data_IF_216887893035
#
_entry.id   IF_216887893035
#
_cell.length_a   1.000
_cell.length_b   1.000
_cell.length_c   1.000
_cell.angle_alpha   90.00
_cell.angle_beta   90.00
_cell.angle_gamma   90.00
#
_symmetry.space_group_name_H-M   'P 1'
#
loop_
_entity.id
_entity.type
_entity.pdbx_description
1 polymer ?
#
# COMPACT_ATOMS: atom_id res chain seq x y z
N UNK A 1 -1.89 -16.63 20.88
CA UNK A 1 -0.96 -15.76 19.39
C UNK A 1 -0.55 -17.07 18.54
N UNK A 2 -1.32 -17.94 17.56
CA UNK A 2 -0.56 -18.81 16.56
C UNK A 2 0.84 -18.52 16.36
N UNK A 3 1.53 -19.79 16.34
CA UNK A 3 2.92 -19.36 16.02
C UNK A 3 2.90 -18.83 14.37
N UNK A 4 3.77 -18.02 13.76
CA UNK A 4 3.85 -17.78 12.63
C UNK A 4 4.32 -19.09 11.79
N UNK A 5 3.85 -19.35 10.49
CA UNK A 5 4.41 -20.67 9.46
C UNK A 5 6.04 -19.95 9.46
N UNK A 6 6.93 -20.56 9.21
CA UNK A 6 8.54 -20.23 8.99
C UNK A 6 8.23 -20.08 7.64
N UNK A 7 8.26 -18.90 7.31
CA UNK A 7 8.26 -18.16 6.02
C UNK A 7 9.87 -18.16 5.46
N UNK A 8 10.06 -18.23 4.23
CA UNK A 8 11.49 -18.45 3.64
C UNK A 8 12.03 -16.82 3.73
N UNK A 9 10.90 -16.67 2.96
CA UNK A 9 11.25 -15.09 2.93
C UNK A 9 10.32 -14.01 3.43
N UNK A 10 10.51 -13.23 3.85
CA UNK A 10 9.58 -11.94 4.05
C UNK A 10 9.84 -11.08 3.14
N UNK A 11 8.49 -10.04 2.38
CA UNK A 11 9.01 -8.99 1.17
C UNK A 11 8.29 -7.67 2.61
N UNK A 12 9.35 -7.25 2.64
CA UNK A 12 8.71 -5.56 2.88
C UNK A 12 8.59 -4.38 1.49
N UNK A 13 7.35 -4.03 1.62
CA UNK A 13 6.95 -3.17 0.35
C UNK A 13 6.48 -1.61 1.06
N UNK A 14 7.17 -0.76 0.36
CA UNK A 14 7.07 0.32 1.13
C UNK A 14 6.05 1.51 0.03
N UNK A 15 5.24 0.77 -0.36
CA UNK A 15 3.81 1.40 -1.03
C UNK A 15 4.06 1.56 -2.18
N UNK A 16 5.16 1.41 -3.10
CA UNK A 16 5.31 1.92 -4.52
C UNK A 16 4.46 1.39 -5.41
N UNK A 17 3.77 0.75 -5.57
CA UNK A 17 3.15 0.02 -7.06
C UNK A 17 1.97 1.25 -7.27
N UNK A 18 1.30 2.27 -6.20
CA UNK A 18 0.79 3.25 -6.11
C UNK A 18 1.11 3.96 -7.16
N UNK A 19 2.50 4.08 -6.97
CA UNK A 19 2.98 5.34 -8.53
C UNK A 19 3.64 4.88 -9.50
N UNK A 20 3.21 3.42 -9.67
CA UNK A 20 4.00 2.81 -10.99
C UNK A 20 3.27 3.19 -12.24
N UNK A 21 2.39 3.93 -12.16
CA UNK A 21 0.96 4.00 -12.92
C UNK A 21 0.57 5.58 -13.17
N UNK A 22 0.19 6.18 -14.06
CA UNK A 22 -0.26 7.70 -14.01
C UNK A 22 -1.40 7.57 -13.13
N UNK A 23 -2.17 8.49 -13.06
CA UNK A 23 -3.60 8.97 -12.45
C UNK A 23 -4.53 9.16 -13.05
N UNK A 24 -5.38 8.39 -13.32
CA UNK A 24 -5.79 7.23 -11.79
C UNK A 24 -5.06 6.02 -12.51
N UNK A 25 -4.76 5.21 -11.56
CA UNK A 25 -4.36 3.98 -11.42
C UNK A 25 -6.08 3.23 -11.22
N UNK A 26 -5.85 2.02 -11.76
CA UNK A 26 -7.30 1.54 -11.73
C UNK A 26 -6.91 0.13 -10.37
N UNK A 27 -7.87 -0.61 -9.71
CA UNK A 27 -7.73 -1.63 -8.55
C UNK A 27 -7.07 -2.59 -9.03
N UNK A 28 -7.44 -3.15 -10.19
CA UNK A 28 -6.64 -4.23 -11.09
C UNK A 28 -4.90 -3.79 -11.52
N UNK A 29 -4.97 -2.69 -11.85
CA UNK A 29 -3.54 -2.35 -12.18
C UNK A 29 -2.77 -2.28 -11.26
N UNK A 30 -2.89 -1.84 -9.88
CA UNK A 30 -2.61 -1.78 -8.56
C UNK A 30 -2.10 -3.03 -7.82
N UNK A 31 -3.41 -4.17 -8.05
CA UNK A 31 -2.96 -5.14 -7.53
C UNK A 31 -1.84 -6.57 -8.62
N UNK A 32 -2.20 -6.33 -9.62
CA UNK A 32 -0.83 -6.74 -10.57
C UNK A 32 0.73 -6.12 -10.14
N UNK A 33 0.30 -4.71 -10.23
CA UNK A 33 1.65 -4.04 -9.79
C UNK A 33 2.46 -5.07 -8.78
N UNK A 34 1.00 -5.11 -7.69
CA UNK A 34 2.03 -5.25 -6.17
C UNK A 34 2.31 -6.64 -6.66
N UNK A 35 1.34 -7.49 -6.94
CA UNK A 35 1.59 -8.88 -7.01
C UNK A 35 2.54 -9.68 -7.64
N UNK A 36 2.99 -9.34 -9.13
CA UNK A 36 3.40 -9.58 -9.93
C UNK A 36 4.96 -9.97 -9.42
N UNK A 37 5.83 -9.02 -8.99
CA UNK A 37 6.93 -9.56 -8.51
C UNK A 37 6.82 -10.77 -7.12
N UNK A 38 6.12 -11.06 -6.44
CA UNK A 38 5.84 -11.82 -5.30
C UNK A 38 5.05 -13.76 -5.89
N UNK A 39 4.17 -13.22 -7.57
CA UNK A 39 3.94 -14.46 -7.77
C UNK A 39 4.68 -15.54 -8.39
N UNK A 40 4.48 -16.99 -8.40
CA UNK A 40 6.26 -18.07 -8.13
C UNK A 40 7.30 -18.12 -7.51
N UNK A 41 7.13 -17.06 -6.42
CA UNK A 41 8.09 -17.03 -5.47
C UNK A 41 8.82 -17.57 -4.45
N UNK A 42 9.56 -17.25 -3.71
CA UNK A 42 9.75 -18.37 -2.26
C UNK A 42 9.42 -17.13 -1.03
N UNK A 43 8.63 -16.29 -1.10
CA UNK A 43 8.23 -15.45 -0.05
C UNK A 43 7.22 -16.02 0.29
N UNK A 44 6.63 -15.64 1.50
CA UNK A 44 5.60 -16.58 2.66
C UNK A 44 4.75 -15.39 2.84
N UNK A 45 5.47 -14.10 3.43
CA UNK A 45 5.06 -13.13 3.73
C UNK A 45 4.80 -11.58 3.34
N UNK A 46 3.78 -10.81 3.13
CA UNK A 46 3.91 -9.71 2.40
C UNK A 46 3.84 -8.70 4.12
N UNK A 47 5.01 -7.46 3.86
CA UNK A 47 4.62 -6.84 4.68
C UNK A 47 4.56 -5.50 4.16
N UNK A 48 3.36 -5.28 4.32
CA UNK A 48 2.67 -3.84 3.57
C UNK A 48 2.70 -2.25 4.24
N UNK A 49 3.33 -1.65 3.88
CA UNK A 49 3.87 -0.13 4.65
C UNK A 49 2.31 0.86 4.83
N UNK A 50 2.11 0.92 5.64
CA UNK A 50 1.18 1.45 6.22
C UNK A 50 0.74 3.02 5.74
N UNK A 51 2.26 3.16 5.57
CA UNK A 51 2.52 5.00 5.73
C UNK A 51 3.60 5.28 5.90
N UNK A 52 3.85 6.54 5.75
CA UNK A 52 5.11 7.25 6.70
C UNK A 52 4.43 8.67 7.62
N UNK A 53 3.77 9.60 6.86
CA UNK A 53 2.95 10.71 7.27
C UNK A 53 1.38 10.67 7.06
N UNK A 54 0.88 10.57 8.05
CA UNK A 54 -0.85 10.16 7.66
C UNK A 54 -0.65 8.65 7.24
N UNK A 55 -2.18 8.50 7.25
CA UNK A 55 -2.74 7.10 6.71
C UNK A 55 -2.72 7.00 5.17
N UNK A 56 -2.97 5.33 4.54
CA UNK A 56 -3.01 5.52 3.39
C UNK A 56 -4.86 5.04 2.74
N UNK A 57 -5.56 5.10 4.11
CA UNK A 57 -6.83 4.89 4.21
C UNK A 57 -7.39 5.86 4.96
N UNK A 58 -8.52 6.33 4.47
CA UNK A 58 -9.66 7.48 5.61
C UNK A 58 -9.58 7.10 6.82
N UNK A 59 -8.68 7.32 8.00
CA UNK A 59 -8.62 6.58 9.17
C UNK A 59 -9.51 7.74 10.00
N UNK A 60 -9.66 7.57 11.27
CA UNK A 60 -10.41 8.44 12.58
C UNK A 60 -9.71 8.82 13.06
N UNK A 61 -8.36 8.45 13.19
CA UNK A 61 -7.09 8.75 14.16
C UNK A 61 -5.75 9.81 13.67
N UNK A 62 -5.78 9.14 11.84
CA UNK A 62 -4.49 10.04 11.24
C UNK A 62 -4.99 10.91 9.67
N UNK A 63 -4.74 11.49 9.41
CA UNK A 63 -4.87 12.33 8.44
C UNK A 63 -4.68 11.71 7.23
N UNK A 64 -5.50 11.71 6.47
CA UNK A 64 -5.68 10.88 5.42
C UNK A 64 -4.54 11.08 4.33
N UNK A 65 -3.71 10.48 3.44
CA UNK A 65 -2.70 10.45 2.82
C UNK A 65 -3.12 12.09 1.83
N UNK A 66 -2.46 13.39 1.23
CA UNK A 66 -2.20 14.35 1.29
C UNK A 66 -3.63 15.63 1.50
N UNK A 67 -3.64 15.15 2.70
CA UNK A 67 -5.17 16.01 3.20
C UNK A 67 -4.14 17.25 4.37
N UNK A 68 -2.87 16.58 4.78
CA UNK A 68 -2.35 17.50 5.82
C UNK A 68 -1.50 18.56 5.00
N UNK A 69 -1.26 18.24 3.72
CA UNK A 69 -0.78 19.58 3.01
C UNK A 69 -1.71 20.12 1.28
N UNK A 70 -3.04 19.82 1.99
CA UNK A 70 -3.65 20.87 1.54
C UNK A 70 -3.97 20.28 -0.57
N UNK A 71 -3.27 19.08 -0.36
CA UNK A 71 -3.13 18.43 -2.07
C UNK A 71 -2.44 19.37 -2.86
N UNK A 72 -1.48 19.66 -2.05
CA UNK A 72 0.23 20.39 -2.84
C UNK A 72 0.98 19.32 -2.28
N UNK A 73 1.83 19.38 -3.83
CA UNK A 73 2.58 17.92 -3.96
C UNK A 73 3.98 18.84 -4.71
N UNK A 74 4.93 18.15 -3.73
CA UNK A 74 6.78 18.58 -4.12
C UNK A 74 6.88 17.96 -5.37
N UNK A 75 6.19 17.07 -6.17
CA UNK A 75 6.88 16.44 -7.85
C UNK A 75 5.34 16.03 -8.14
N UNK A 76 5.53 15.29 -9.29
CA UNK A 76 4.62 14.53 -10.03
C UNK A 76 4.61 12.83 -9.58
N UNK A 77 5.87 12.90 -8.99
CA UNK A 77 5.64 11.12 -8.23
C UNK A 77 4.71 11.16 -6.96
N UNK A 78 5.27 12.50 -6.09
CA UNK A 78 4.07 12.45 -4.99
C UNK A 78 2.62 12.74 -5.24
N UNK A 79 2.53 13.22 -6.19
CA UNK A 79 0.91 13.71 -6.70
C UNK A 79 0.56 11.87 -6.80
N UNK A 80 1.06 11.27 -8.40
CA UNK A 80 0.49 10.47 -8.50
C UNK A 80 0.12 9.51 -7.84
N UNK A 81 1.54 8.75 -6.78
CA UNK A 81 1.70 7.84 -6.07
C UNK A 81 0.30 8.39 -4.30
N UNK A 82 0.22 9.76 -4.57
CA UNK A 82 -0.82 10.34 -3.30
C UNK A 82 -2.68 10.50 -4.19
N UNK A 83 -2.99 10.18 -5.21
CA UNK A 83 -3.60 10.98 -5.94
C UNK A 83 -4.53 9.66 -6.42
N UNK A 84 -3.63 7.99 -6.83
CA UNK A 84 -3.87 7.10 -7.00
C UNK A 84 -4.38 6.21 -5.73
N UNK A 85 -4.17 6.74 -4.63
CA UNK A 85 -4.71 5.95 -3.37
C UNK A 85 -6.19 6.76 -3.58
N UNK A 86 -6.08 8.35 -3.44
CA UNK A 86 -7.46 8.94 -2.93
C UNK A 86 -8.77 8.72 -4.00
N UNK A 87 -8.06 8.65 -5.04
CA UNK A 87 -9.14 8.20 -6.46
C UNK A 87 -9.75 7.02 -5.95
N UNK A 88 -9.34 6.08 -5.53
CA UNK A 88 -9.60 4.79 -5.30
C UNK A 88 -10.85 4.86 -4.47
N UNK A 89 -10.77 5.37 -2.88
CA UNK A 89 -11.36 6.05 -2.14
C UNK A 89 -12.47 6.64 -2.89
N UNK A 90 -12.21 7.90 -3.15
CA UNK A 90 -13.18 8.20 -4.22
C UNK A 90 -14.44 7.51 -5.18
N UNK A 91 -13.92 6.63 -5.74
CA UNK A 91 -14.96 5.60 -6.42
C UNK A 91 -15.06 4.55 -5.82
N UNK A 92 -15.22 4.54 -4.09
CA UNK A 92 -15.92 3.72 -3.32
C UNK A 92 -15.05 2.44 -3.08
N UNK A 93 -13.01 2.69 -3.61
CA UNK A 93 -12.79 1.03 -3.57
C UNK A 93 -11.74 1.78 -2.46
N UNK A 94 -11.26 0.04 -1.75
CA UNK A 94 -10.24 0.14 -0.58
C UNK A 94 -8.95 -0.64 -1.39
N UNK A 95 -7.85 0.32 -1.32
CA UNK A 95 -6.97 -0.61 -1.82
C UNK A 95 -6.16 -1.26 -1.02
N UNK A 96 -6.65 -0.83 0.30
CA UNK A 96 -5.79 -1.76 1.44
C UNK A 96 -6.34 -2.76 1.57
N UNK A 97 -7.67 -3.26 1.52
CA UNK A 97 -8.60 -4.16 1.47
C UNK A 97 -8.48 -4.88 0.41
N UNK A 98 -7.97 -4.71 -0.85
CA UNK A 98 -8.30 -5.50 -1.92
C UNK A 98 -6.88 -6.01 -2.36
N UNK A 99 -5.59 -5.30 -1.54
CA UNK A 99 -4.24 -5.58 -1.35
C UNK A 99 -4.42 -6.77 -0.06
N UNK A 100 -4.88 -6.67 0.93
CA UNK A 100 -4.76 -7.81 1.88
C UNK A 100 -5.96 -9.18 1.11
N UNK A 101 -6.90 -9.21 0.59
CA UNK A 101 -7.94 -9.95 0.13
C UNK A 101 -7.07 -10.69 -0.80
N UNK A 102 -6.21 -10.02 -1.72
CA UNK A 102 -5.44 -10.71 -2.70
C UNK A 102 -4.22 -11.32 -2.39
N UNK A 103 -3.89 -11.07 -1.46
CA UNK A 103 -2.60 -11.79 -0.83
C UNK A 103 -2.84 -13.22 -0.04
N UNK A 104 -4.05 -13.44 0.42
CA UNK A 104 -4.34 -14.19 0.82
C UNK A 104 -5.04 -15.59 0.23
N UNK A 105 -5.50 -15.13 -1.12
CA UNK A 105 -6.07 -15.29 -2.26
C UNK A 105 -4.61 -16.07 -2.89
N UNK A 106 -3.59 -15.37 -2.70
CA UNK A 106 -2.29 -15.84 -3.35
C UNK A 106 -1.69 -16.88 -2.49
N UNK A 107 -2.35 -16.84 -1.02
CA UNK A 107 -1.51 -17.97 -0.23
C UNK A 107 -0.29 -17.08 0.88
N UNK A 108 -0.66 -16.18 0.88
CA UNK A 108 0.15 -14.89 1.69
C UNK A 108 -0.16 -14.54 2.23
N UNK A 109 0.63 -14.42 3.80
CA UNK A 109 0.35 -13.97 5.01
C UNK A 109 0.78 -12.01 4.95
N UNK A 110 -0.52 -10.97 4.93
CA UNK A 110 -0.35 -9.96 5.07
C UNK A 110 -0.44 -8.84 6.04
N UNK A 111 1.17 -8.37 6.48
CA UNK A 111 0.80 -8.51 7.52
C UNK A 111 1.21 -6.59 7.34
N UNK A 112 0.59 -5.43 8.63
CA UNK A 112 0.96 -3.79 8.28
C UNK A 112 2.18 -3.65 9.01
N UNK A 113 3.24 -2.62 8.24
CA UNK A 113 4.49 -2.61 8.18
C UNK A 113 4.12 -1.22 8.80
N UNK A 114 4.36 -0.78 10.18
CA UNK A 114 4.18 0.48 10.15
C UNK A 114 5.72 1.27 10.64
N UNK A 115 5.51 2.46 9.95
CA UNK A 115 6.76 3.42 10.38
C UNK A 115 6.41 4.33 11.60
N UNK A 116 7.11 3.63 12.19
CA UNK A 116 7.02 4.35 14.10
C UNK A 116 7.41 5.66 13.76
N UNK A 117 8.68 6.70 12.95
CA UNK A 117 8.78 8.00 12.97
C UNK A 117 9.47 8.35 11.31
N UNK A 118 8.42 8.15 10.53
CA UNK A 118 9.18 8.53 8.93
C UNK A 118 9.38 9.65 9.05
N UNK A 119 10.68 10.03 8.61
CA UNK A 119 11.32 11.48 9.23
C UNK A 119 12.28 11.94 7.86
N UNK A 120 11.79 11.51 6.36
CA UNK A 120 12.28 12.31 5.37
C UNK A 120 11.52 13.68 5.05
N UNK A 121 12.36 14.81 5.32
CA UNK A 121 11.81 16.14 5.26
C UNK A 121 12.90 16.64 4.33
#
# INVERSE_FOLDING_TARGET
MPVPPNYRIIYNWDGAPHGYSPAPQSMDSFLDRAYAPLEDTQVGALFWSTGGQGSRWPSEVLDFIGETHGRHYDSVGVYTATENIRQMYDRGEDPQAALIARGHESGLHVYASVRMNDNHF
#
